data_IF_395570305211
#
_entry.id   IF_395570305211
#
_cell.length_a   1.000
_cell.length_b   1.000
_cell.length_c   1.000
_cell.angle_alpha   90.00
_cell.angle_beta   90.00
_cell.angle_gamma   90.00
#
_symmetry.space_group_name_H-M   'P 1'
#
loop_
_entity.id
_entity.type
_entity.pdbx_description
1 polymer ?
#
# COMPACT_ATOMS: atom_id res chain seq x y z
N UNK A 1 7.82 -1.32 -4.62
CA UNK A 1 7.16 -2.82 -5.00
C UNK A 1 8.18 -3.80 -5.46
N UNK A 2 8.48 -4.95 -4.24
CA UNK A 2 9.69 -6.13 -4.68
C UNK A 2 8.17 -7.40 -5.35
N UNK A 3 8.45 -8.45 -5.71
CA UNK A 3 7.59 -9.26 -5.87
C UNK A 3 8.79 -10.78 -6.17
N UNK A 4 8.75 -11.49 -5.55
CA UNK A 4 9.63 -12.62 -5.75
C UNK A 4 8.60 -13.82 -5.51
N UNK A 5 8.83 -14.78 -6.29
CA UNK A 5 8.23 -15.91 -6.50
C UNK A 5 9.57 -17.14 -5.85
N UNK A 6 9.16 -17.92 -5.14
CA UNK A 6 9.45 -19.37 -4.79
C UNK A 6 8.69 -20.37 -5.45
N UNK A 7 8.88 -21.76 -4.92
CA UNK A 7 8.73 -22.90 -5.56
C UNK A 7 6.72 -22.89 -4.57
N UNK A 8 6.93 -22.31 -3.59
CA UNK A 8 6.18 -22.52 -2.56
C UNK A 8 5.07 -21.11 -2.42
N UNK A 9 5.51 -20.11 -3.06
CA UNK A 9 4.70 -18.68 -2.22
C UNK A 9 4.70 -18.26 -3.25
N UNK A 10 4.44 -16.54 -2.92
CA UNK A 10 4.68 -15.41 -3.78
C UNK A 10 4.81 -14.33 -2.77
N UNK A 11 5.97 -13.53 -2.48
CA UNK A 11 6.07 -12.37 -1.57
C UNK A 11 6.20 -11.08 -2.21
N UNK A 12 5.25 -10.34 -2.01
CA UNK A 12 5.14 -8.93 -2.37
C UNK A 12 5.54 -8.62 -0.81
N UNK A 13 6.03 -7.34 -0.98
CA UNK A 13 6.76 -5.78 -0.33
C UNK A 13 6.49 -5.18 -1.12
N UNK A 14 5.42 -4.39 0.01
CA UNK A 14 5.42 -2.77 -0.45
C UNK A 14 5.81 -1.93 0.19
N UNK A 15 6.78 -0.47 0.44
CA UNK A 15 6.81 0.43 1.26
C UNK A 15 5.79 1.50 1.13
N UNK A 16 4.72 1.73 1.58
CA UNK A 16 3.69 2.78 1.56
C UNK A 16 4.11 4.00 2.85
N UNK A 17 4.16 4.86 2.60
CA UNK A 17 4.87 6.16 3.72
C UNK A 17 3.90 6.59 4.24
N UNK A 18 3.66 6.79 5.26
CA UNK A 18 2.78 7.83 5.84
C UNK A 18 1.54 6.66 6.50
N UNK A 19 1.71 5.61 5.98
CA UNK A 19 0.39 4.82 6.13
C UNK A 19 0.58 3.53 7.03
N UNK A 20 -0.32 3.37 8.29
CA UNK A 20 0.19 2.58 9.49
C UNK A 20 -0.81 1.03 8.34
N UNK A 21 -0.29 0.04 9.09
CA UNK A 21 -0.78 -1.35 8.31
C UNK A 21 -2.53 -1.74 8.56
N UNK A 22 -3.01 -0.71 9.66
CA UNK A 22 -4.64 -0.42 9.76
C UNK A 22 -4.68 0.41 8.87
N UNK A 23 -4.42 1.63 8.19
CA UNK A 23 -4.55 1.97 6.93
C UNK A 23 -5.11 1.55 5.37
N UNK A 24 -3.97 0.39 5.97
CA UNK A 24 -4.24 -0.30 4.25
C UNK A 24 -5.49 -1.83 3.87
N UNK A 25 -6.02 -1.88 3.56
CA UNK A 25 -7.14 -2.71 2.88
C UNK A 25 -6.42 -4.06 1.52
N UNK A 26 -6.16 -4.88 2.15
CA UNK A 26 -6.08 -5.81 1.31
C UNK A 26 -7.46 -6.96 0.84
N UNK A 27 -7.32 -6.77 -0.46
CA UNK A 27 -8.60 -7.42 -1.40
C UNK A 27 -8.12 -8.44 -2.51
N UNK A 28 -9.49 -9.30 -3.01
CA UNK A 28 -9.26 -10.21 -4.14
C UNK A 28 -10.93 -9.16 -4.93
N UNK A 29 -10.34 -9.07 -5.99
CA UNK A 29 -11.55 -8.44 -6.45
C UNK A 29 -11.45 -9.61 -8.02
N UNK A 30 -12.57 -9.18 -8.65
CA UNK A 30 -13.38 -10.39 -9.89
C UNK A 30 -12.25 -10.61 -10.44
N UNK A 31 -12.03 -12.39 -9.97
CA UNK A 31 -11.09 -13.16 -10.69
C UNK A 31 -9.90 -13.60 -9.82
N UNK A 32 -8.51 -12.69 -10.85
CA UNK A 32 -7.31 -12.53 -9.95
C UNK A 32 -6.83 -11.55 -9.27
N UNK A 33 -7.16 -10.35 -9.02
CA UNK A 33 -6.71 -9.23 -9.08
C UNK A 33 -6.75 -9.01 -7.59
N UNK A 34 -5.37 -8.55 -7.26
CA UNK A 34 -5.11 -8.70 -5.76
C UNK A 34 -4.95 -6.63 -5.28
N UNK A 35 -5.79 -6.46 -5.04
CA UNK A 35 -6.44 -4.80 -4.72
C UNK A 35 -5.69 -4.71 -3.31
N UNK A 36 -4.39 -3.42 -3.15
CA UNK A 36 -4.48 -2.75 -2.08
C UNK A 36 -4.61 -1.85 -2.01
N UNK A 37 -5.51 -1.19 -0.91
CA UNK A 37 -6.07 0.31 -0.87
C UNK A 37 -5.27 0.88 0.51
N UNK A 38 -4.71 1.77 0.46
CA UNK A 38 -4.52 2.62 1.22
C UNK A 38 -5.02 4.08 1.65
N UNK A 39 -6.05 4.05 2.94
CA UNK A 39 -6.67 5.53 3.14
C UNK A 39 -6.19 5.89 4.20
N UNK A 40 -5.67 7.30 4.34
CA UNK A 40 -5.10 7.03 5.63
C UNK A 40 -3.90 8.31 5.66
N UNK A 41 -3.10 8.53 6.74
CA UNK A 41 -2.00 9.88 6.74
C UNK A 41 -2.84 10.56 7.28
N UNK A 42 -1.81 10.74 8.69
CA UNK A 42 -2.58 12.45 9.20
C UNK A 42 -1.82 13.64 8.10
N UNK A 43 -2.14 14.52 8.03
CA UNK A 43 -2.07 15.92 7.72
C UNK A 43 -0.74 16.35 8.90
N UNK A 44 0.74 16.79 8.72
CA UNK A 44 1.67 16.94 9.21
C UNK A 44 1.10 18.56 9.79
N UNK A 45 0.58 19.51 10.88
CA UNK A 45 0.10 20.43 10.61
C UNK A 45 0.95 21.10 11.10
N UNK A 46 1.40 22.18 10.21
CA UNK A 46 2.24 23.45 10.00
C UNK A 46 2.23 23.74 11.21
N UNK A 47 3.78 23.44 12.02
CA UNK A 47 3.85 24.16 13.00
C UNK A 47 3.27 25.71 13.17
N UNK A 48 2.86 26.29 13.83
CA UNK A 48 2.82 27.76 14.11
C UNK A 48 3.95 27.99 14.97
N UNK A 49 4.44 29.09 13.92
CA UNK A 49 6.17 29.83 14.06
C UNK A 49 7.21 29.09 13.24
N UNK A 50 7.11 27.78 12.82
CA UNK A 50 7.95 27.58 11.87
C UNK A 50 7.94 28.38 10.20
N UNK A 51 9.24 28.74 9.51
CA UNK A 51 9.32 28.72 8.08
C UNK A 51 9.52 27.66 7.23
N UNK A 52 8.96 27.17 6.54
CA UNK A 52 8.87 25.87 5.86
C UNK A 52 9.98 26.16 5.04
N UNK A 53 10.71 25.61 4.61
CA UNK A 53 12.39 26.19 3.68
C UNK A 53 11.76 24.65 2.14
N UNK A 54 11.39 23.88 2.29
CA UNK A 54 11.57 22.95 1.38
C UNK A 54 10.10 22.18 1.73
N UNK A 55 9.30 21.84 1.22
CA UNK A 55 7.93 20.78 1.27
C UNK A 55 7.72 20.12 0.02
N UNK A 56 8.64 19.20 -0.16
CA UNK A 56 8.93 18.15 -1.42
C UNK A 56 7.88 17.02 -0.99
N UNK A 57 7.02 16.79 0.33
CA UNK A 57 6.14 15.66 -0.03
C UNK A 57 5.20 16.32 0.76
N UNK A 58 4.29 16.72 -0.11
CA UNK A 58 2.55 16.88 0.22
C UNK A 58 2.58 16.34 0.99
N UNK A 59 2.01 17.29 2.19
CA UNK A 59 1.15 17.10 3.14
C UNK A 59 -0.39 16.66 3.74
N UNK A 60 -0.85 16.39 2.55
CA UNK A 60 -2.51 15.94 2.54
C UNK A 60 -2.88 14.43 3.30
N UNK A 61 -3.73 13.98 3.19
CA UNK A 61 -3.74 12.91 3.17
C UNK A 61 -3.90 12.27 1.41
N UNK A 62 -3.13 11.35 1.34
CA UNK A 62 -2.84 10.06 0.00
C UNK A 62 -3.44 9.40 0.61
N UNK A 63 -4.06 9.18 -1.16
CA UNK A 63 -4.73 7.73 -1.20
C UNK A 63 -3.46 6.87 -1.51
N UNK A 64 -3.30 5.40 -1.53
CA UNK A 64 -2.49 4.45 -1.75
C UNK A 64 -3.22 3.59 -2.83
N UNK A 65 -3.40 3.06 -4.05
CA UNK A 65 -4.07 1.81 -4.40
C UNK A 65 -2.84 1.05 -5.37
N UNK A 66 -3.01 -0.34 -5.44
CA UNK A 66 -2.34 -1.37 -6.22
C UNK A 66 -2.65 -1.91 -6.53
N UNK A 67 -3.18 -2.27 -7.89
CA UNK A 67 -3.56 -3.73 -8.58
C UNK A 67 -2.60 -4.52 -9.24
N UNK A 68 -2.39 -5.88 -9.02
CA UNK A 68 -1.54 -6.73 -9.40
C UNK A 68 -2.49 -7.96 -9.35
N UNK A 69 -2.44 -8.39 -10.71
CA UNK A 69 -3.03 -9.83 -11.45
C UNK A 69 -2.34 -10.84 -11.29
N UNK A 70 -2.65 -11.54 -10.16
CA UNK A 70 -2.09 -12.94 -9.77
C UNK A 70 -1.69 -13.91 -10.59
N UNK A 71 -1.21 -15.09 -10.67
CA UNK A 71 -0.97 -15.97 -11.79
C UNK A 71 -2.11 -16.92 -11.30
N UNK A 72 -2.54 -17.39 -12.48
CA UNK A 72 -3.88 -17.71 -12.54
C UNK A 72 -3.70 -19.26 -11.42
N UNK A 73 -1.86 -19.69 -11.22
CA UNK A 73 -2.24 -21.08 -10.13
C UNK A 73 -1.80 -20.42 -8.83
N UNK A 74 -2.00 -19.31 -8.41
CA UNK A 74 -2.38 -18.84 -6.98
C UNK A 74 -3.91 -19.39 -6.39
N UNK A 75 -3.40 -20.03 -5.51
CA UNK A 75 -4.88 -20.31 -4.19
C UNK A 75 -4.66 -18.86 -3.64
N UNK A 76 -5.67 -17.87 -3.87
CA UNK A 76 -6.50 -17.08 -3.30
C UNK A 76 -6.65 -17.20 -1.96
N UNK A 77 -7.27 -17.96 -1.58
CA UNK A 77 -8.07 -18.33 -0.23
C UNK A 77 -6.53 -18.56 0.55
N UNK A 78 -5.44 -18.26 0.40
CA UNK A 78 -4.75 -18.58 1.43
C UNK A 78 -3.78 -17.58 1.19
N UNK A 79 -4.25 -16.66 0.80
CA UNK A 79 -3.72 -15.03 0.70
C UNK A 79 -3.55 -14.33 2.34
N UNK A 80 -2.14 -13.92 2.88
CA UNK A 80 -1.69 -13.35 3.91
C UNK A 80 -1.49 -12.21 3.79
N UNK A 81 -1.72 -11.24 4.89
CA UNK A 81 -1.60 -9.95 4.60
C UNK A 81 -1.09 -9.14 6.41
#
# INVERSE_FOLDING_TARGET
MDWVESPTAHFLEINVQGLSKDDIKVQIEEGNILQIKGEGGKEKPHEKDATWLVVERGTGKRGFSREIELPKYVNVAQIKG
#
